data_IF_719524512145
#
_entry.id   IF_719524512145
#
_cell.length_a   1.000
_cell.length_b   1.000
_cell.length_c   1.000
_cell.angle_alpha   90.00
_cell.angle_beta   90.00
_cell.angle_gamma   90.00
#
_symmetry.space_group_name_H-M   'P 1'
#
loop_
_entity.id
_entity.type
_entity.pdbx_description
1 polymer ?
#
# COMPACT_ATOMS: atom_id res chain seq x y z
N UNK A 1 -36.14 1.07 37.98
CA UNK A 1 -34.58 1.17 38.13
C UNK A 1 -33.74 -0.10 37.36
N UNK A 2 -33.16 0.59 36.28
CA UNK A 2 -32.59 2.12 35.76
C UNK A 2 -31.45 1.45 34.50
N UNK A 3 -31.50 1.62 33.53
CA UNK A 3 -30.06 1.38 32.50
C UNK A 3 -29.04 1.95 32.31
N UNK A 4 -27.98 0.97 33.28
CA UNK A 4 -26.98 1.56 32.68
C UNK A 4 -26.23 1.46 31.01
N UNK A 5 -26.02 2.47 30.74
CA UNK A 5 -25.57 2.39 29.73
C UNK A 5 -24.40 1.39 29.07
N UNK A 6 -25.03 0.30 27.82
CA UNK A 6 -23.87 0.07 26.97
C UNK A 6 -22.81 0.60 26.65
N UNK A 7 -21.96 1.30 27.35
CA UNK A 7 -20.49 1.57 26.15
C UNK A 7 -20.84 1.24 24.96
N UNK A 8 -20.32 2.22 24.29
CA UNK A 8 -19.98 1.91 22.59
C UNK A 8 -19.00 0.50 22.59
N UNK A 9 -19.35 -0.42 21.91
CA UNK A 9 -18.43 -1.62 21.80
C UNK A 9 -17.36 -1.18 20.58
N UNK A 10 -16.59 -0.66 20.89
CA UNK A 10 -15.25 -0.72 19.77
C UNK A 10 -14.55 -2.16 19.39
N UNK A 11 -14.73 -2.06 17.77
CA UNK A 11 -13.92 -3.33 17.51
C UNK A 11 -13.05 -3.27 16.26
N UNK A 12 -11.59 -3.59 16.63
CA UNK A 12 -10.13 -3.17 16.32
C UNK A 12 -10.21 -4.74 16.16
N UNK A 13 -9.34 -4.44 14.79
CA UNK A 13 -8.55 -5.34 13.84
C UNK A 13 -6.83 -5.23 14.09
N UNK A 14 -6.38 -6.73 14.59
CA UNK A 14 -5.07 -6.65 15.25
C UNK A 14 -4.26 -7.87 14.23
N UNK A 15 -3.01 -7.61 14.02
CA UNK A 15 -2.09 -8.70 13.15
C UNK A 15 -1.56 -8.18 12.25
N UNK A 16 -0.36 -9.34 11.77
CA UNK A 16 0.88 -8.96 11.20
C UNK A 16 -0.11 -8.18 9.34
N UNK A 17 -1.35 -8.51 8.84
CA UNK A 17 -1.66 -8.25 7.76
C UNK A 17 -2.09 -6.49 7.85
N UNK A 18 -2.57 -6.40 9.33
CA UNK A 18 -2.82 -4.80 9.29
C UNK A 18 -1.58 -4.03 9.57
N UNK A 19 -0.59 -4.61 10.00
CA UNK A 19 0.89 -3.99 9.87
C UNK A 19 1.62 -3.49 8.50
N UNK A 20 1.10 -4.54 7.79
CA UNK A 20 1.86 -4.59 6.15
C UNK A 20 1.05 -3.96 5.27
N UNK A 21 -0.32 -3.47 5.72
CA UNK A 21 -1.42 -2.54 5.15
C UNK A 21 -1.12 -1.19 5.30
N UNK A 22 -0.32 -0.90 6.56
CA UNK A 22 -0.43 0.03 7.16
C UNK A 22 1.36 0.78 6.41
N UNK A 23 1.80 -0.70 6.37
CA UNK A 23 3.10 0.26 5.32
C UNK A 23 3.07 0.25 4.07
N UNK A 24 2.62 -0.38 3.55
CA UNK A 24 1.43 -0.47 2.14
C UNK A 24 1.40 1.29 2.25
N UNK A 25 0.34 1.64 2.82
CA UNK A 25 -0.27 2.95 2.82
C UNK A 25 0.93 3.92 2.92
N UNK A 26 1.57 3.94 4.19
CA UNK A 26 2.62 5.08 4.34
C UNK A 26 3.63 5.14 3.32
N UNK A 27 4.23 3.92 2.10
CA UNK A 27 5.32 4.13 0.84
C UNK A 27 4.36 4.40 -0.25
N UNK A 28 3.04 4.91 -0.21
CA UNK A 28 2.08 4.40 -1.32
C UNK A 28 2.33 6.11 -2.26
N UNK A 29 1.99 5.77 -3.15
CA UNK A 29 2.40 7.01 -4.92
C UNK A 29 0.44 7.13 -4.56
N UNK A 30 0.54 8.92 -4.47
CA UNK A 30 -0.48 9.14 -4.88
C UNK A 30 -1.20 8.67 -6.32
N UNK A 31 -2.33 8.98 -6.61
CA UNK A 31 -3.01 7.53 -7.58
C UNK A 31 -2.92 6.82 -7.79
N UNK A 32 -2.10 5.83 -7.22
CA UNK A 32 -1.70 4.40 -7.47
C UNK A 32 -2.06 3.69 -6.30
N UNK A 33 -2.73 2.16 -6.51
CA UNK A 33 -2.94 1.66 -5.58
C UNK A 33 -1.66 0.84 -5.09
N UNK A 34 -0.62 1.16 -3.83
CA UNK A 34 0.01 -0.37 -3.62
C UNK A 34 -0.50 -1.58 -2.83
N UNK A 35 0.20 -2.65 -3.37
CA UNK A 35 -0.07 -3.92 -3.42
C UNK A 35 0.90 -4.86 -2.93
N UNK A 36 0.85 -5.51 -2.35
CA UNK A 36 2.16 -6.89 -2.26
C UNK A 36 1.81 -7.54 -3.16
N UNK A 37 2.86 -8.14 -3.17
CA UNK A 37 2.35 -9.58 -4.39
C UNK A 37 1.74 -10.37 -4.58
N UNK A 38 1.70 -10.67 -3.06
CA UNK A 38 0.36 -11.65 -3.17
C UNK A 38 -1.30 -10.57 -3.72
N UNK A 39 -1.37 -10.13 -3.42
CA UNK A 39 -2.55 -9.11 -4.25
C UNK A 39 -2.21 -9.14 -5.49
N UNK A 40 -1.08 -8.45 -6.01
CA UNK A 40 -1.15 -8.54 -7.21
C UNK A 40 -1.19 -9.58 -8.38
N UNK A 41 -1.27 -10.54 -7.80
CA UNK A 41 -0.81 -12.20 -8.66
C UNK A 41 -3.06 -12.22 -8.82
N UNK A 42 -3.49 -11.88 -7.76
CA UNK A 42 -4.89 -11.92 -8.05
C UNK A 42 -5.30 -10.97 -8.72
N UNK A 43 -4.94 -9.63 -8.85
CA UNK A 43 -5.59 -8.40 -9.50
C UNK A 43 -4.75 -8.76 -11.16
N UNK A 44 -3.80 -9.22 -11.43
CA UNK A 44 -3.37 -9.74 -12.92
C UNK A 44 -4.58 -10.77 -13.17
N UNK A 45 -5.11 -11.96 -12.62
CA UNK A 45 -5.67 -12.91 -13.19
C UNK A 45 -7.09 -11.92 -13.26
N UNK A 46 -7.64 -10.77 -13.17
CA UNK A 46 -8.36 -10.06 -13.08
C UNK A 46 -8.36 -9.00 -14.18
N UNK A 47 -6.99 -8.84 -15.16
CA UNK A 47 -6.70 -8.08 -16.53
C UNK A 47 -6.84 -6.64 -15.85
N UNK A 48 -5.90 -6.57 -14.23
CA UNK A 48 -5.87 -5.33 -13.69
C UNK A 48 -3.68 -4.85 -14.37
N UNK A 49 -3.89 -3.83 -14.61
CA UNK A 49 -2.34 -3.31 -15.15
C UNK A 49 -1.89 -3.13 -13.73
N UNK A 50 -0.19 -3.41 -13.43
CA UNK A 50 0.07 -3.81 -12.46
C UNK A 50 1.39 -3.06 -12.70
N UNK A 51 2.38 -2.58 -12.04
CA UNK A 51 3.70 -2.01 -12.37
C UNK A 51 4.82 -2.52 -11.15
N UNK A 52 6.11 -3.36 -11.25
CA UNK A 52 6.49 -3.38 -10.14
C UNK A 52 7.34 -2.19 -9.38
N UNK A 53 6.94 -1.68 -8.49
CA UNK A 53 7.46 -1.03 -7.89
C UNK A 53 9.10 -1.30 -7.28
N UNK A 54 9.43 -2.34 -7.01
CA UNK A 54 10.45 -2.91 -6.58
C UNK A 54 10.59 -3.49 -4.95
N UNK A 55 11.37 -3.92 -4.25
CA UNK A 55 11.66 -4.26 -2.89
C UNK A 55 11.57 -3.18 -1.92
N UNK A 56 10.85 -3.30 -1.14
CA UNK A 56 10.44 -2.39 0.52
C UNK A 56 10.92 -3.17 1.73
N UNK A 57 11.55 -3.05 2.41
CA UNK A 57 12.01 -3.48 4.10
C UNK A 57 10.45 -3.35 5.02
N UNK A 58 10.00 -4.56 5.07
CA UNK A 58 9.18 -4.56 6.13
C UNK A 58 9.30 -4.93 7.70
N UNK A 59 9.32 -4.33 8.34
CA UNK A 59 9.86 -4.87 9.50
C UNK A 59 9.18 -5.74 10.20
N UNK A 60 9.75 -7.00 10.09
CA UNK A 60 8.90 -8.66 10.79
C UNK A 60 8.86 -9.46 9.79
N UNK A 61 8.67 -8.67 8.37
CA UNK A 61 8.19 -9.66 6.91
C UNK A 61 9.91 -9.99 6.50
N UNK A 62 10.66 -8.82 6.35
CA UNK A 62 11.80 -8.48 5.89
C UNK A 62 11.98 -8.07 4.48
N UNK A 63 12.39 -8.32 3.27
CA UNK A 63 11.97 -7.32 2.63
C UNK A 63 11.10 -8.03 1.24
N UNK A 64 9.98 -7.25 0.84
CA UNK A 64 8.96 -7.74 0.31
C UNK A 64 8.95 -6.86 -1.07
N UNK A 65 8.38 -7.40 -2.42
CA UNK A 65 8.20 -7.02 -3.23
C UNK A 65 6.50 -6.66 -3.51
N UNK A 66 6.74 -5.43 -4.29
CA UNK A 66 5.20 -4.78 -3.95
C UNK A 66 5.28 -4.27 -5.45
N UNK A 67 3.48 -3.70 -5.64
CA UNK A 67 3.51 -3.25 -6.94
C UNK A 67 2.46 -2.28 -6.56
N UNK A 68 2.21 -1.25 -7.88
CA UNK A 68 1.73 -0.45 -7.84
C UNK A 68 0.44 -0.84 -9.33
N UNK A 69 -0.82 -0.82 -8.54
CA UNK A 69 -2.00 -1.16 -9.66
C UNK A 69 -2.57 0.57 -9.65
N UNK A 70 -2.64 0.44 -10.90
CA UNK A 70 -3.09 2.01 -11.77
C UNK A 70 -5.15 1.63 -12.10
N UNK A 71 -6.05 2.42 -12.01
CA UNK A 71 -7.04 2.21 -12.05
C UNK A 71 -7.52 2.68 -13.71
N UNK A 72 -7.84 1.90 -14.04
CA UNK A 72 -8.45 1.91 -15.66
C UNK A 72 -9.48 3.20 -15.55
N UNK A 73 -9.03 4.38 -16.72
CA UNK A 73 -9.41 5.74 -16.62
C UNK A 73 -8.94 6.67 -15.50
N UNK A 74 -8.25 6.78 -15.15
CA UNK A 74 -7.66 8.07 -14.21
C UNK A 74 -6.68 8.42 -15.34
N UNK A 75 -6.74 9.42 -16.52
CA UNK A 75 -5.46 9.75 -16.99
C UNK A 75 -5.37 10.76 -15.96
N UNK A 76 -3.25 10.69 -15.82
CA UNK A 76 -2.53 11.44 -15.01
C UNK A 76 -2.74 12.79 -15.93
N UNK A 77 -3.04 13.89 -14.91
CA UNK A 77 -2.64 15.34 -15.91
C UNK A 77 -1.68 15.32 -16.35
N UNK A 78 -0.93 15.30 -17.69
CA UNK A 78 0.40 14.66 -18.21
C UNK A 78 1.44 15.96 -18.07
N UNK A 79 1.13 16.67 -17.23
CA UNK A 79 2.35 17.94 -16.40
C UNK A 79 2.55 17.84 -15.29
N UNK A 80 3.12 16.73 -14.68
CA UNK A 80 4.48 17.11 -13.49
C UNK A 80 5.56 16.27 -13.75
N UNK A 81 6.29 16.63 -14.19
CA UNK A 81 7.90 16.89 -14.19
C UNK A 81 8.51 16.78 -12.47
N UNK A 82 7.89 15.52 -11.86
CA UNK A 82 8.53 15.50 -10.44
C UNK A 82 9.05 14.32 -10.60
N UNK A 83 9.59 13.21 -11.49
CA UNK A 83 10.80 12.10 -11.96
C UNK A 83 11.86 12.68 -11.74
N UNK A 84 12.49 13.71 -10.80
CA UNK A 84 13.70 13.63 -11.10
C UNK A 84 14.61 13.32 -9.73
N UNK A 85 15.62 12.81 -9.09
CA UNK A 85 16.35 12.30 -8.22
C UNK A 85 15.60 12.43 -6.74
N UNK A 86 15.24 10.83 -6.12
CA UNK A 86 16.46 10.91 -4.78
C UNK A 86 16.92 9.27 -5.03
N UNK A 87 17.94 9.04 -5.98
CA UNK A 87 18.99 7.49 -5.77
C UNK A 87 20.13 8.61 -5.05
N UNK A 88 19.49 8.31 -3.08
CA UNK A 88 20.86 8.08 -2.39
C UNK A 88 20.85 7.00 -1.91
N UNK A 89 21.68 5.96 -2.43
CA UNK A 89 22.88 5.81 -2.38
C UNK A 89 23.81 6.38 -0.93
N UNK A 90 23.72 5.13 -0.58
CA UNK A 90 25.11 4.56 0.39
C UNK A 90 26.02 5.72 0.92
N UNK A 91 26.04 6.27 2.32
CA UNK A 91 27.36 5.87 2.93
C UNK A 91 27.03 6.37 4.59
N UNK A 92 27.07 5.69 5.23
CA UNK A 92 28.12 5.86 6.68
C UNK A 92 28.49 4.48 7.25
#
# INVERSE_FOLDING_TARGET
SGIVGAKKPQYDIWGNTVNVASRMDSTGVVSCIHVPEETQKVLFEHGYPCECRGSIYVKGKGNMTTYLVRPRGYMMPTSTSFFSSKTIASNK
#
